data_IF_867882731177
#
_entry.id   IF_867882731177
#
_cell.length_a   1.000
_cell.length_b   1.000
_cell.length_c   1.000
_cell.angle_alpha   90.00
_cell.angle_beta   90.00
_cell.angle_gamma   90.00
#
_symmetry.space_group_name_H-M   'P 1'
#
loop_
_entity.id
_entity.type
_entity.pdbx_description
1 polymer ?
#
# COMPACT_ATOMS: atom_id res chain seq x y z
N UNK A 1 20.27 -4.88 -39.38
CA UNK A 1 18.92 -5.61 -39.35
C UNK A 1 18.25 -7.15 -38.97
N UNK A 2 18.71 -7.41 -40.11
CA UNK A 2 18.51 -9.36 -40.47
C UNK A 2 19.26 -10.02 -38.99
N UNK A 3 20.70 -9.60 -38.85
CA UNK A 3 20.94 -10.28 -37.55
C UNK A 3 20.74 -10.01 -36.05
N UNK A 4 20.44 -8.88 -35.91
CA UNK A 4 19.90 -8.44 -34.70
C UNK A 4 18.71 -9.10 -34.35
N UNK A 5 17.96 -9.05 -35.21
CA UNK A 5 16.41 -9.31 -35.03
C UNK A 5 16.69 -10.76 -34.59
N UNK A 6 17.54 -12.01 -35.31
CA UNK A 6 18.11 -13.09 -35.29
C UNK A 6 18.93 -13.68 -33.72
N UNK A 7 19.53 -12.32 -33.20
CA UNK A 7 20.36 -12.64 -31.66
C UNK A 7 19.24 -12.74 -30.78
N UNK A 8 17.71 -11.25 -30.87
CA UNK A 8 17.24 -11.15 -30.05
C UNK A 8 16.16 -12.11 -30.19
N UNK A 9 15.80 -12.97 -31.20
CA UNK A 9 14.74 -14.17 -31.00
C UNK A 9 15.60 -15.30 -30.50
N UNK A 10 17.07 -15.69 -30.88
CA UNK A 10 17.75 -16.53 -29.94
C UNK A 10 18.02 -16.27 -28.48
N UNK A 11 17.92 -14.86 -28.24
CA UNK A 11 17.91 -14.28 -26.67
C UNK A 11 16.89 -14.68 -26.17
N UNK A 12 15.89 -14.20 -26.71
CA UNK A 12 14.39 -14.59 -26.32
C UNK A 12 14.22 -16.37 -26.10
N UNK A 13 14.70 -17.02 -27.14
CA UNK A 13 14.32 -18.49 -27.03
C UNK A 13 15.28 -18.88 -25.65
N UNK A 14 16.20 -18.91 -25.65
CA UNK A 14 17.16 -18.90 -24.22
C UNK A 14 16.87 -18.47 -22.83
N UNK A 15 15.92 -17.14 -23.02
CA UNK A 15 15.08 -17.09 -21.95
C UNK A 15 14.07 -17.86 -21.67
N UNK A 16 13.61 -18.41 -22.45
CA UNK A 16 12.24 -19.69 -22.52
C UNK A 16 12.41 -20.73 -22.07
N UNK A 17 14.10 -20.96 -22.48
CA UNK A 17 14.31 -22.44 -21.90
C UNK A 17 14.84 -23.16 -20.96
N UNK A 18 14.81 -21.74 -19.52
CA UNK A 18 14.82 -22.20 -18.22
C UNK A 18 13.25 -22.36 -17.84
N UNK A 19 13.19 -23.76 -17.26
CA UNK A 19 11.86 -23.97 -16.50
C UNK A 19 11.33 -22.93 -15.79
N UNK A 20 10.38 -22.16 -15.92
CA UNK A 20 10.08 -21.40 -15.19
C UNK A 20 9.06 -21.88 -14.15
N UNK A 21 9.64 -22.61 -13.39
CA UNK A 21 9.38 -22.82 -11.90
C UNK A 21 8.56 -22.40 -10.64
N UNK A 22 8.77 -20.61 -11.51
CA UNK A 22 8.84 -19.49 -10.64
C UNK A 22 7.58 -18.91 -9.76
N UNK A 23 6.32 -20.03 -10.99
CA UNK A 23 4.57 -19.71 -10.48
C UNK A 23 4.31 -20.81 -9.37
N UNK A 24 5.03 -21.50 -8.84
CA UNK A 24 4.39 -22.37 -7.78
C UNK A 24 4.72 -22.82 -6.88
N UNK A 25 4.00 -22.33 -6.04
CA UNK A 25 4.19 -21.75 -4.74
C UNK A 25 4.56 -23.29 -3.89
N UNK A 26 5.48 -23.66 -3.35
CA UNK A 26 6.06 -25.12 -2.49
C UNK A 26 5.25 -25.55 -1.61
N UNK A 27 4.45 -24.22 -0.82
CA UNK A 27 3.75 -24.22 0.27
C UNK A 27 1.82 -23.64 0.08
N UNK A 28 1.57 -24.56 0.48
CA UNK A 28 -0.12 -24.03 0.14
C UNK A 28 -0.61 -22.75 0.29
N UNK A 29 -1.00 -22.18 -0.26
CA UNK A 29 -1.43 -20.75 -0.03
C UNK A 29 -2.56 -20.54 1.04
N UNK A 30 -3.65 -21.42 1.21
CA UNK A 30 -4.67 -21.38 1.97
C UNK A 30 -4.41 -22.73 2.69
N UNK A 31 -4.61 -23.17 3.78
CA UNK A 31 -5.27 -24.08 4.50
C UNK A 31 -5.99 -25.51 3.69
N UNK A 32 -5.99 -26.63 3.38
CA UNK A 32 -6.56 -27.23 2.89
C UNK A 32 -7.66 -28.33 3.44
N UNK A 33 -8.08 -27.35 4.74
CA UNK A 33 -9.55 -28.19 5.12
C UNK A 33 -10.43 -27.10 5.06
N UNK A 34 -10.05 -25.98 4.31
CA UNK A 34 -11.41 -24.57 4.16
C UNK A 34 -11.96 -25.63 2.97
N UNK A 35 -13.37 -25.34 2.78
CA UNK A 35 -14.44 -25.29 1.93
C UNK A 35 -14.77 -24.18 1.42
N UNK A 36 -14.33 -24.41 0.06
CA UNK A 36 -14.83 -23.02 -0.84
C UNK A 36 -16.23 -23.21 -2.07
N UNK A 37 -16.51 -22.32 -1.60
CA UNK A 37 -17.84 -21.75 -2.81
C UNK A 37 -17.73 -20.88 -3.48
N UNK A 38 -18.33 -20.35 -4.65
CA UNK A 38 -18.24 -19.75 -5.83
C UNK A 38 -20.20 -19.11 -6.27
N UNK A 39 -19.69 -16.95 -5.81
CA UNK A 39 -21.10 -17.06 -6.43
C UNK A 39 -20.70 -16.59 -7.96
N UNK A 40 -21.90 -16.97 -8.95
CA UNK A 40 -21.65 -16.52 -10.38
C UNK A 40 -22.70 -15.99 -10.92
N UNK A 41 -22.41 -14.51 -11.17
CA UNK A 41 -22.84 -13.32 -11.85
C UNK A 41 -21.98 -13.60 -13.19
N UNK A 42 -22.98 -12.57 -14.25
CA UNK A 42 -22.49 -12.16 -15.50
C UNK A 42 -21.46 -11.34 -15.32
N UNK A 43 -21.35 -10.84 -14.54
CA UNK A 43 -20.01 -9.71 -14.39
C UNK A 43 -18.99 -10.01 -13.43
N UNK A 44 -19.08 -10.96 -12.52
CA UNK A 44 -18.41 -10.88 -11.49
C UNK A 44 -18.20 -12.61 -11.16
N UNK A 45 -17.38 -13.19 -11.19
CA UNK A 45 -17.15 -14.72 -10.58
C UNK A 45 -16.18 -14.13 -9.38
N UNK A 46 -16.76 -15.25 -7.54
CA UNK A 46 -16.32 -14.63 -6.44
C UNK A 46 -16.15 -15.89 -5.96
N UNK A 47 -14.69 -16.39 -5.33
CA UNK A 47 -14.65 -17.63 -4.93
C UNK A 47 -14.15 -17.08 -3.88
N UNK A 48 -14.67 -17.97 -2.23
CA UNK A 48 -14.42 -17.74 -1.20
C UNK A 48 -14.77 -18.94 -0.55
N UNK A 49 -14.05 -19.02 1.06
CA UNK A 49 -14.52 -19.95 1.73
C UNK A 49 -15.73 -19.78 2.51
N UNK A 50 -16.88 -20.92 2.95
CA UNK A 50 -18.01 -20.73 3.00
C UNK A 50 -17.87 -19.86 4.83
N UNK A 51 -16.80 -20.16 5.01
CA UNK A 51 -16.96 -19.30 6.59
C UNK A 51 -17.29 -17.74 6.67
N UNK A 52 -16.68 -16.94 5.24
CA UNK A 52 -17.02 -15.40 4.69
C UNK A 52 -17.99 -15.37 3.95
N UNK A 53 -19.12 -16.24 3.62
CA UNK A 53 -19.99 -16.36 2.53
C UNK A 53 -20.97 -14.66 3.14
N UNK A 54 -20.95 -14.35 4.06
CA UNK A 54 -21.44 -12.81 4.23
C UNK A 54 -21.10 -11.45 4.15
N UNK A 55 -19.59 -11.58 4.06
CA UNK A 55 -18.40 -10.82 3.51
C UNK A 55 -18.48 -10.58 2.14
N UNK A 56 -18.51 -11.96 1.23
CA UNK A 56 -18.25 -12.18 0.20
C UNK A 56 -19.97 -11.43 -0.43
N UNK A 57 -20.98 -11.94 0.35
CA UNK A 57 -22.40 -11.09 -0.87
C UNK A 57 -22.20 -9.51 -0.58
N UNK A 58 -21.85 -9.15 0.67
CA UNK A 58 -21.62 -7.89 0.85
C UNK A 58 -20.63 -7.07 0.17
N UNK A 59 -19.06 -8.25 -0.38
CA UNK A 59 -18.14 -7.36 -1.25
C UNK A 59 -18.90 -7.28 -2.72
N UNK A 60 -19.38 -8.24 -3.04
CA UNK A 60 -20.38 -8.31 -4.39
C UNK A 60 -21.23 -7.19 -4.42
N UNK A 61 -22.38 -6.83 -3.44
CA UNK A 61 -22.80 -5.34 -3.31
C UNK A 61 -22.10 -4.48 -3.63
N UNK A 62 -20.93 -3.98 -2.98
CA UNK A 62 -19.89 -3.28 -3.29
C UNK A 62 -19.58 -2.88 -4.55
N UNK A 63 -18.96 -3.78 -5.43
CA UNK A 63 -18.78 -4.31 -6.75
C UNK A 63 -20.01 -4.04 -7.76
N UNK A 64 -20.87 -4.43 -7.41
CA UNK A 64 -21.98 -3.70 -8.52
C UNK A 64 -22.47 -2.03 -8.13
N UNK A 65 -22.38 -1.84 -6.89
CA UNK A 65 -22.39 -0.39 -6.84
C UNK A 65 -21.55 0.48 -7.10
N UNK A 66 -20.42 0.40 -7.65
CA UNK A 66 -19.13 0.57 -8.07
C UNK A 66 -19.17 0.62 -9.59
N UNK A 67 -19.21 -0.36 -10.01
CA UNK A 67 -19.12 -0.99 -11.50
C UNK A 67 -19.59 0.22 -12.34
N UNK A 68 -21.16 0.92 -12.23
CA UNK A 68 -21.31 1.90 -13.38
C UNK A 68 -20.09 3.15 -13.22
N UNK A 69 -19.57 3.44 -12.66
CA UNK A 69 -18.84 4.50 -12.40
C UNK A 69 -17.55 4.31 -12.32
N UNK A 70 -17.25 3.40 -12.01
CA UNK A 70 -15.10 2.64 -11.83
C UNK A 70 -14.86 2.64 -12.98
N UNK A 71 -15.53 3.06 -14.35
CA UNK A 71 -14.20 3.19 -15.46
C UNK A 71 -14.67 4.64 -15.99
N UNK A 72 -14.81 5.78 -15.09
CA UNK A 72 -14.55 7.06 -14.98
C UNK A 72 -13.24 7.34 -15.64
N UNK A 73 -13.28 8.01 -17.17
CA UNK A 73 -11.87 8.68 -17.67
C UNK A 73 -11.41 7.63 -18.55
N UNK A 74 -11.62 6.37 -18.49
CA UNK A 74 -11.10 5.03 -19.12
C UNK A 74 -11.99 4.78 -20.53
N UNK A 75 -11.91 4.07 -21.45
CA UNK A 75 -12.53 3.87 -22.59
C UNK A 75 -13.02 2.93 -22.27
N UNK A 76 -12.45 1.41 -21.80
CA UNK A 76 -12.94 0.27 -21.68
C UNK A 76 -13.14 0.50 -19.79
N UNK A 77 -14.56 -0.59 -19.54
CA UNK A 77 -14.77 -0.96 -18.18
C UNK A 77 -13.44 -2.13 -17.52
N UNK A 78 -13.76 -2.57 -16.61
CA UNK A 78 -13.18 -3.41 -16.35
C UNK A 78 -13.25 -4.73 -16.64
N UNK A 79 -11.98 -5.23 -16.34
CA UNK A 79 -11.90 -6.86 -17.60
C UNK A 79 -12.54 -7.24 -16.32
N UNK A 80 -13.14 -8.95 -16.91
CA UNK A 80 -13.94 -9.81 -16.52
C UNK A 80 -12.60 -10.93 -15.85
N UNK A 81 -12.64 -10.41 -14.72
CA UNK A 81 -11.82 -11.15 -13.67
C UNK A 81 -12.40 -11.98 -12.12
N UNK A 82 -11.77 -12.89 -11.63
CA UNK A 82 -12.09 -13.37 -10.40
C UNK A 82 -11.54 -12.75 -9.12
N UNK A 83 -12.59 -12.39 -8.11
CA UNK A 83 -12.16 -12.60 -6.79
C UNK A 83 -12.07 -13.10 -5.94
N UNK A 84 -10.70 -13.59 -4.93
CA UNK A 84 -11.10 -14.92 -4.00
C UNK A 84 -10.63 -13.73 -2.75
N UNK A 85 -11.04 -14.85 -1.94
CA UNK A 85 -11.37 -13.85 -0.74
C UNK A 85 -10.24 -15.12 0.34
N UNK A 86 -9.77 -14.23 1.35
CA UNK A 86 -8.51 -15.36 2.36
C UNK A 86 -8.88 -15.05 3.28
N UNK A 87 -9.49 -15.67 4.17
CA UNK A 87 -10.18 -15.14 5.71
C UNK A 87 -8.97 -15.11 6.89
N UNK A 88 -8.39 -16.38 6.64
CA UNK A 88 -6.64 -16.64 7.14
C UNK A 88 -5.94 -15.43 7.74
N UNK A 89 -5.38 -14.59 6.63
CA UNK A 89 -4.85 -13.16 6.27
C UNK A 89 -5.27 -12.05 7.36
N UNK A 90 -4.60 -11.84 8.65
CA UNK A 90 -5.00 -10.54 9.69
C UNK A 90 -4.47 -9.40 9.00
N UNK A 91 -3.91 -9.56 7.82
CA UNK A 91 -3.31 -8.19 7.47
C UNK A 91 -4.69 -7.60 6.53
N UNK A 92 -5.43 -6.21 6.77
CA UNK A 92 -6.30 -5.44 5.71
C UNK A 92 -5.70 -5.03 4.27
N UNK A 93 -5.94 -5.93 3.56
CA UNK A 93 -5.21 -5.65 2.35
C UNK A 93 -6.28 -6.17 0.91
N UNK A 94 -5.86 -5.88 0.02
CA UNK A 94 -6.26 -5.93 -1.30
C UNK A 94 -5.64 -6.22 -2.43
N UNK A 95 -4.86 -6.74 -3.34
CA UNK A 95 -4.69 -6.76 -4.62
C UNK A 95 -4.94 -7.42 -6.16
N UNK A 96 -4.67 -6.72 -7.01
CA UNK A 96 -4.57 -7.23 -8.20
C UNK A 96 -3.78 -8.35 -8.68
N UNK A 97 -3.75 -9.24 -8.97
CA UNK A 97 -2.55 -9.96 -9.69
C UNK A 97 -2.81 -10.54 -10.69
N UNK A 98 -1.68 -9.92 -11.63
CA UNK A 98 -2.03 -10.03 -13.22
C UNK A 98 -1.81 -11.60 -13.80
N UNK A 99 -0.68 -12.48 -12.71
CA UNK A 99 -0.28 -14.13 -13.52
C UNK A 99 -0.64 -14.71 -12.16
N UNK A 100 -1.51 -15.51 -12.24
CA UNK A 100 -2.73 -15.50 -13.20
C UNK A 100 -3.46 -13.88 -12.46
N UNK A 101 -4.83 -13.82 -13.71
CA UNK A 101 -5.25 -12.08 -13.36
C UNK A 101 -6.43 -12.97 -12.56
N UNK A 102 -6.56 -12.45 -11.11
CA UNK A 102 -7.43 -11.96 -10.49
C UNK A 102 -7.08 -11.27 -9.30
N UNK A 103 -8.50 -10.88 -8.70
CA UNK A 103 -8.49 -9.87 -7.46
C UNK A 103 -8.22 -10.87 -6.40
N UNK A 104 -7.72 -10.79 -5.51
CA UNK A 104 -7.58 -11.33 -4.18
C UNK A 104 -7.98 -10.18 -2.57
N UNK A 105 -8.64 -10.70 -1.58
CA UNK A 105 -9.33 -9.80 -0.68
C UNK A 105 -8.99 -10.49 0.49
N UNK A 106 -8.18 -9.67 1.52
CA UNK A 106 -7.80 -10.09 2.66
C UNK A 106 -8.94 -9.88 3.52
N UNK A 107 -9.75 -10.30 4.22
CA UNK A 107 -11.32 -10.42 5.16
C UNK A 107 -11.00 -9.84 6.08
N UNK A 108 -9.66 -9.40 6.68
CA UNK A 108 -9.71 -8.49 7.81
C UNK A 108 -10.35 -7.21 7.76
N UNK A 109 -11.04 -7.09 8.55
CA UNK A 109 -11.15 -5.09 8.60
C UNK A 109 -9.93 -3.96 8.91
N UNK A 110 -9.82 -3.09 8.04
CA UNK A 110 -8.97 -1.85 8.49
C UNK A 110 -9.17 -2.19 10.05
N UNK A 111 -7.80 -2.26 10.49
CA UNK A 111 -6.88 -1.64 11.82
C UNK A 111 -7.35 -0.51 12.21
N UNK A 112 -6.89 1.12 11.05
CA UNK A 112 -7.24 1.57 11.45
C UNK A 112 -8.39 2.09 11.09
N UNK A 113 -8.66 3.58 11.90
CA UNK A 113 -10.22 3.75 11.82
C UNK A 113 -10.39 4.76 10.18
N UNK A 114 -11.58 3.95 9.63
CA UNK A 114 -11.66 4.41 8.13
C UNK A 114 -13.23 5.27 8.23
N UNK A 115 -13.69 6.19 7.41
CA UNK A 115 -14.61 6.72 7.81
C UNK A 115 -15.73 6.23 6.83
N UNK A 116 -15.41 5.31 6.13
CA UNK A 116 -16.05 4.54 5.06
C UNK A 116 -16.22 2.89 5.18
N UNK A 117 -17.25 2.21 4.67
CA UNK A 117 -16.69 0.79 4.69
C UNK A 117 -15.64 0.18 4.30
N UNK A 118 -14.66 -0.56 4.77
CA UNK A 118 -13.63 -1.01 4.03
C UNK A 118 -13.47 -1.84 3.03
N UNK A 119 -14.35 -2.48 2.78
CA UNK A 119 -14.52 -3.56 1.41
C UNK A 119 -15.06 -2.39 0.84
N UNK A 120 -15.92 -1.55 1.21
CA UNK A 120 -16.68 -0.22 -0.29
C UNK A 120 -15.25 -0.16 -0.68
N UNK A 121 -14.32 1.19 -0.33
CA UNK A 121 -12.78 0.94 -0.61
C UNK A 121 -12.21 0.49 -1.10
N UNK A 122 -11.90 -0.90 -0.50
CA UNK A 122 -10.92 -1.74 -0.85
C UNK A 122 -11.69 -1.73 -2.32
N UNK A 123 -12.86 -2.13 -2.69
CA UNK A 123 -13.50 -2.43 -3.90
C UNK A 123 -13.27 -1.55 -4.73
N UNK A 124 -13.58 -0.52 -4.88
CA UNK A 124 -13.07 1.15 -5.37
C UNK A 124 -12.10 1.02 -5.90
N UNK A 125 -11.23 0.61 -5.16
CA UNK A 125 -9.69 0.60 -5.83
C UNK A 125 -9.04 -0.36 -6.15
N UNK A 126 -9.26 -2.11 -5.65
CA UNK A 126 -8.75 -3.19 -6.14
C UNK A 126 -9.54 -3.00 -7.71
N UNK A 127 -11.17 -2.84 -7.92
CA UNK A 127 -11.53 -2.42 -9.00
C UNK A 127 -11.15 -1.72 -10.41
N UNK A 128 -10.95 -0.58 -9.98
CA UNK A 128 -10.09 0.18 -10.42
C UNK A 128 -8.73 -0.25 -11.74
N UNK A 129 -7.85 -0.96 -11.10
CA UNK A 129 -6.90 -1.89 -11.56
C UNK A 129 -6.93 -2.74 -12.25
N UNK A 130 -8.64 -3.47 -11.79
CA UNK A 130 -9.37 -3.91 -13.44
C UNK A 130 -9.77 -3.09 -14.47
N UNK A 131 -9.82 -2.03 -14.55
CA UNK A 131 -10.66 -0.84 -15.94
C UNK A 131 -8.83 -0.65 -16.22
N UNK A 132 -7.65 -0.29 -15.51
CA UNK A 132 -6.54 -0.16 -16.00
C UNK A 132 -5.98 -0.93 -17.13
N UNK A 133 -5.77 -2.17 -16.68
CA UNK A 133 -5.51 -3.29 -17.17
C UNK A 133 -6.14 -4.01 -18.48
N UNK A 134 -7.65 -3.48 -18.46
CA UNK A 134 -8.05 -4.09 -19.16
C UNK A 134 -8.23 -2.68 -20.37
N UNK A 135 -7.48 -1.62 -20.10
CA UNK A 135 -7.07 -0.12 -21.00
C UNK A 135 -5.42 -0.46 -21.57
N UNK A 136 -4.66 -1.36 -20.34
CA UNK A 136 -3.49 -1.34 -21.09
C UNK A 136 -3.34 -2.86 -22.10
N UNK A 137 -4.50 -3.46 -21.67
CA UNK A 137 -4.07 -5.03 -22.51
C UNK A 137 -4.79 -4.80 -23.69
N UNK A 138 -4.49 -4.14 -24.77
CA UNK A 138 -4.89 -3.40 -25.76
C UNK A 138 -3.55 -3.23 -26.71
N UNK A 139 -3.91 -3.35 -28.51
CA UNK A 139 -3.58 -2.79 -29.13
C UNK A 139 -2.36 -4.10 -29.68
N UNK A 140 -0.49 -3.71 -29.69
CA UNK A 140 -0.17 -4.69 -29.33
C UNK A 140 0.18 -5.65 -28.38
N UNK A 141 -0.05 -4.90 -27.23
CA UNK A 141 0.29 -5.90 -25.96
C UNK A 141 -1.00 -7.00 -25.82
N UNK A 142 -2.07 -6.32 -26.45
CA UNK A 142 -3.01 -7.76 -26.97
C UNK A 142 -2.94 -8.74 -28.22
N UNK A 143 -1.89 -8.03 -28.78
CA UNK A 143 -1.62 -9.06 -30.28
C UNK A 143 -0.45 -10.17 -29.48
N UNK A 144 0.33 -9.56 -28.57
CA UNK A 144 1.51 -10.05 -27.82
C UNK A 144 0.23 -11.60 -26.72
N UNK A 145 -0.39 -10.67 -26.27
CA UNK A 145 -0.89 -11.90 -25.61
C UNK A 145 -1.73 -12.99 -26.17
N UNK A 146 -1.93 -12.97 -27.42
CA UNK A 146 -2.70 -14.17 -27.78
C UNK A 146 -1.08 -15.45 -28.50
N UNK A 147 0.19 -14.81 -28.24
CA UNK A 147 1.19 -15.61 -28.59
C UNK A 147 1.93 -16.06 -27.42
N UNK A 148 1.83 -15.61 -26.03
CA UNK A 148 2.59 -15.54 -25.04
C UNK A 148 1.61 -15.65 -23.88
N UNK A 149 0.17 -16.04 -23.73
CA UNK A 149 -0.76 -16.11 -22.95
C UNK A 149 -0.73 -14.59 -22.17
N UNK A 150 -0.85 -15.17 -20.57
CA UNK A 150 -1.28 -13.77 -19.80
C UNK A 150 0.38 -13.05 -19.40
N UNK A 151 1.29 -13.76 -19.82
CA UNK A 151 2.69 -13.17 -19.97
C UNK A 151 2.83 -12.20 -20.58
N UNK A 152 2.14 -12.23 -22.37
CA UNK A 152 2.29 -10.99 -23.03
C UNK A 152 1.50 -10.04 -21.95
N UNK A 153 0.44 -9.99 -21.74
CA UNK A 153 -0.48 -8.99 -21.12
C UNK A 153 0.52 -7.94 -20.05
N UNK A 154 1.36 -8.79 -19.16
CA UNK A 154 2.28 -7.83 -18.13
C UNK A 154 2.90 -7.32 -19.06
N UNK A 155 3.18 -7.14 -19.97
CA UNK A 155 3.80 -6.12 -20.46
C UNK A 155 3.62 -4.78 -20.56
N UNK A 156 2.41 -4.73 -20.68
CA UNK A 156 1.45 -3.58 -19.98
C UNK A 156 1.46 -3.17 -18.37
N UNK A 157 1.99 -3.89 -17.66
CA UNK A 157 2.20 -3.10 -16.41
C UNK A 157 3.61 -1.88 -16.34
N UNK A 158 4.41 -3.13 -17.89
CA UNK A 158 5.94 -1.12 -18.33
C UNK A 158 5.34 -0.28 -18.75
N UNK A 159 4.15 -0.12 -19.55
CA UNK A 159 3.91 0.76 -19.94
C UNK A 159 2.97 1.88 -19.56
N UNK A 160 2.84 1.56 -17.84
CA UNK A 160 2.48 3.20 -16.88
C UNK A 160 2.80 2.52 -15.48
N UNK A 161 3.68 3.73 -15.06
CA UNK A 161 4.38 3.33 -13.69
C UNK A 161 3.18 2.99 -12.27
N UNK A 162 3.79 2.56 -11.43
CA UNK A 162 2.92 2.35 -10.10
C UNK A 162 2.35 2.93 -9.51
N UNK A 163 3.29 4.44 -9.66
CA UNK A 163 2.71 5.30 -8.76
C UNK A 163 1.38 6.04 -9.45
N UNK A 164 1.31 6.11 -10.60
CA UNK A 164 -0.11 7.09 -11.69
C UNK A 164 -1.08 5.79 -11.25
N UNK A 165 -0.69 4.49 -11.60
CA UNK A 165 -1.76 3.15 -11.16
C UNK A 165 -2.20 3.35 -9.92
N UNK A 166 -1.58 3.40 -8.83
CA UNK A 166 -1.95 4.00 -7.21
C UNK A 166 -2.79 4.78 -7.14
N UNK A 167 -2.08 5.76 -7.65
CA UNK A 167 -2.76 7.24 -7.83
C UNK A 167 -3.97 7.17 -8.25
N UNK A 168 -4.01 6.90 -9.56
CA UNK A 168 -5.27 6.73 -10.22
C UNK A 168 -6.47 6.13 -9.15
N UNK A 169 -5.99 5.04 -9.05
CA UNK A 169 -7.20 4.63 -7.64
C UNK A 169 -7.30 4.45 -6.62
N UNK A 170 -6.15 5.68 -5.93
CA UNK A 170 -6.60 6.65 -4.75
C UNK A 170 -7.50 7.30 -5.11
N UNK A 171 -7.59 8.09 -6.22
CA UNK A 171 -8.38 9.14 -7.23
C UNK A 171 -9.78 9.07 -7.23
N UNK A 172 -9.98 7.54 -7.94
CA UNK A 172 -11.22 7.32 -7.91
C UNK A 172 -11.87 6.73 -6.62
N UNK A 173 -11.15 6.10 -5.94
CA UNK A 173 -11.57 5.99 -4.78
C UNK A 173 -12.73 7.35 -3.88
N UNK A 174 -11.82 7.95 -3.77
CA UNK A 174 -11.99 8.98 -3.34
C UNK A 174 -13.08 9.86 -4.27
N UNK A 175 -12.62 10.05 -5.29
CA UNK A 175 -13.75 10.54 -6.21
C UNK A 175 -15.42 9.74 -5.91
N UNK A 176 -15.69 8.55 -5.90
CA UNK A 176 -16.66 7.75 -5.84
C UNK A 176 -17.03 7.82 -4.05
N UNK A 177 -16.66 8.64 -3.46
CA UNK A 177 -16.81 8.54 -1.95
C UNK A 177 -16.99 10.05 -1.43
N UNK A 178 -17.64 10.35 -0.79
CA UNK A 178 -17.76 11.31 0.47
C UNK A 178 -16.15 11.54 1.10
N UNK A 179 -15.54 10.63 0.89
CA UNK A 179 -14.49 10.38 2.47
C UNK A 179 -13.79 9.73 2.08
N UNK A 180 -13.26 9.57 0.86
CA UNK A 180 -11.75 8.57 0.55
C UNK A 180 -10.32 9.11 0.98
N UNK A 181 -9.42 8.26 0.84
CA UNK A 181 -7.96 8.80 1.26
C UNK A 181 -7.41 9.90 0.83
N UNK A 182 -7.92 10.27 -0.10
CA UNK A 182 -6.70 11.56 -0.72
C UNK A 182 -7.63 12.56 0.54
N UNK A 183 -8.68 12.64 1.18
CA UNK A 183 -9.36 13.37 1.53
C UNK A 183 -8.24 13.51 3.27
N UNK A 184 -8.05 12.81 3.49
CA UNK A 184 -7.54 12.24 4.95
C UNK A 184 -6.04 13.13 5.26
N UNK A 185 -6.50 14.28 6.18
CA UNK A 185 -5.17 14.82 6.41
C UNK A 185 -3.63 14.11 6.50
N UNK A 186 -4.32 13.01 7.23
CA UNK A 186 -2.87 11.79 7.42
C UNK A 186 -2.16 11.31 5.94
N UNK A 187 -3.23 11.09 5.11
CA UNK A 187 -2.32 11.32 3.71
C UNK A 187 -1.34 12.36 2.53
N UNK A 188 -1.45 13.25 3.01
CA UNK A 188 -0.86 14.35 2.30
C UNK A 188 0.63 14.52 3.62
N UNK A 189 -0.28 14.49 5.00
CA UNK A 189 1.17 14.84 5.86
C UNK A 189 2.96 14.94 5.75
N UNK A 190 2.98 13.48 5.07
CA UNK A 190 3.99 12.99 4.98
C UNK A 190 4.98 14.33 3.62
N UNK A 191 4.13 14.53 2.65
CA UNK A 191 4.27 15.75 1.83
C UNK A 191 4.67 16.95 2.11
N UNK A 192 3.48 17.24 3.07
CA UNK A 192 3.32 18.67 3.62
C UNK A 192 4.30 19.13 4.78
N UNK A 193 4.88 17.98 5.46
CA UNK A 193 6.46 17.89 6.18
C UNK A 193 7.34 18.55 5.64
N UNK A 194 7.60 17.82 4.62
CA UNK A 194 8.51 17.92 3.60
C UNK A 194 8.47 19.21 3.22
N UNK A 195 7.70 19.64 2.51
CA UNK A 195 7.64 21.20 1.53
C UNK A 195 8.29 22.05 2.34
N UNK A 196 8.07 21.89 3.86
CA UNK A 196 8.55 23.17 4.95
C UNK A 196 9.74 22.79 4.75
N UNK A 197 10.62 21.80 4.72
CA UNK A 197 12.16 21.16 5.07
C UNK A 197 12.80 21.39 4.08
N UNK A 198 11.90 21.19 2.56
CA UNK A 198 12.59 21.40 1.31
C UNK A 198 12.46 22.85 0.78
N UNK A 199 12.02 23.97 1.10
CA UNK A 199 12.15 24.93 1.04
C UNK A 199 12.93 25.80 1.86
N UNK A 200 14.09 25.53 3.06
CA UNK A 200 15.40 26.03 2.76
C UNK A 200 15.91 25.43 2.03
N UNK A 201 16.26 25.86 0.72
CA UNK A 201 17.36 25.35 -0.02
C UNK A 201 18.29 25.96 -0.18
N UNK A 202 18.76 26.50 1.22
CA UNK A 202 19.91 27.06 2.16
C UNK A 202 20.92 25.54 2.30
N UNK A 203 19.81 24.48 2.78
CA UNK A 203 20.03 23.16 3.50
C UNK A 203 20.76 22.65 2.10
N UNK A 204 21.79 22.24 1.60
CA UNK A 204 22.01 21.71 1.04
C UNK A 204 22.17 20.33 0.66
N UNK A 205 21.61 19.66 2.12
CA UNK A 205 21.66 18.32 2.65
C UNK A 205 20.54 17.72 2.03
N UNK A 206 19.03 18.51 1.62
CA UNK A 206 18.62 17.68 1.14
C UNK A 206 18.55 17.13 -0.63
N UNK A 207 19.49 16.50 -0.85
CA UNK A 207 19.59 15.55 -2.29
C UNK A 207 18.57 14.94 -2.67
N UNK A 208 17.13 14.89 -2.66
CA UNK A 208 16.41 14.07 -2.88
C UNK A 208 16.29 14.40 -4.61
N UNK A 209 16.39 13.52 -5.63
CA UNK A 209 16.20 14.24 -6.65
C UNK A 209 15.13 13.32 -7.00
N UNK A 210 14.44 13.63 -7.90
CA UNK A 210 13.14 13.59 -8.68
C UNK A 210 13.00 12.09 -8.60
N UNK A 211 13.84 10.91 -9.34
CA UNK A 211 13.80 9.67 -9.00
C UNK A 211 13.58 9.21 -7.91
N UNK A 212 13.96 9.64 -6.56
CA UNK A 212 13.71 9.18 -4.86
C UNK A 212 12.06 9.27 -5.47
N UNK A 213 11.62 10.22 -5.07
CA UNK A 213 10.54 10.58 -4.83
C UNK A 213 9.55 9.48 -5.82
N UNK A 214 9.84 8.35 -6.94
CA UNK A 214 8.86 7.91 -7.65
C UNK A 214 9.45 6.65 -7.51
N UNK A 215 10.75 6.35 -7.40
CA UNK A 215 11.28 4.66 -6.73
C UNK A 215 11.37 4.30 -5.28
N UNK A 216 11.26 5.46 -4.21
CA UNK A 216 11.53 5.27 -2.66
C UNK A 216 13.20 5.70 -2.72
N UNK A 217 13.36 5.26 -1.56
CA UNK A 217 14.81 5.37 -0.53
C UNK A 217 14.94 4.31 -0.01
N UNK A 218 16.39 3.64 0.44
CA UNK A 218 16.56 2.78 1.69
C UNK A 218 17.15 3.81 2.57
N UNK A 219 17.16 5.07 2.58
CA UNK A 219 18.23 5.98 3.17
C UNK A 219 16.97 6.84 3.88
N UNK A 220 16.31 7.93 2.71
CA UNK A 220 15.74 8.79 3.28
C UNK A 220 14.41 8.78 3.33
N UNK A 221 13.88 8.91 3.99
CA UNK A 221 12.19 8.86 4.10
C UNK A 221 11.82 9.61 3.09
N UNK A 222 11.08 8.81 2.47
CA UNK A 222 9.75 9.45 0.85
C UNK A 222 8.46 8.99 1.17
N UNK A 223 7.22 9.41 1.04
CA UNK A 223 6.24 9.39 1.73
C UNK A 223 6.12 8.52 0.31
N UNK A 224 5.02 7.76 0.72
CA UNK A 224 4.57 6.37 0.12
C UNK A 224 4.44 7.23 -1.31
N UNK A 225 4.47 6.25 -2.98
CA UNK A 225 3.43 6.29 -3.91
C UNK A 225 2.12 6.30 -4.10
N UNK A 226 1.42 5.60 -3.13
CA UNK A 226 0.10 6.30 -3.27
C UNK A 226 -0.24 7.53 -3.20
N UNK A 227 0.52 7.83 -1.76
CA UNK A 227 0.11 9.70 -1.42
C UNK A 227 0.62 10.22 -2.77
N UNK A 228 1.72 10.28 -3.75
CA UNK A 228 2.40 10.64 -4.31
C UNK A 228 1.32 10.56 -5.68
N UNK A 229 1.31 9.44 -6.07
CA UNK A 229 0.30 9.38 -7.21
C UNK A 229 -0.95 9.74 -7.08
N UNK A 230 -1.77 9.81 -6.03
CA UNK A 230 -2.58 10.77 -5.53
C UNK A 230 -2.81 12.28 -6.01
N UNK A 231 -1.63 12.89 -5.70
CA UNK A 231 -1.52 14.12 -5.66
C UNK A 231 -0.88 14.39 -7.09
N UNK A 232 -0.35 13.39 -7.79
CA UNK A 232 -0.03 13.96 -9.31
C UNK A 232 -1.33 13.77 -10.10
N UNK A 233 -2.34 12.46 -10.28
CA UNK A 233 -2.99 12.04 -10.72
C UNK A 233 -3.94 12.80 -10.75
N UNK A 234 -4.70 13.91 -9.72
CA UNK A 234 -5.73 14.38 -9.16
C UNK A 234 -5.44 16.07 -9.81
N UNK A 235 -4.16 16.28 -9.63
CA UNK A 235 -3.60 17.37 -10.74
C UNK A 235 -3.97 17.18 -11.94
N UNK A 236 -3.61 16.48 -12.72
CA UNK A 236 -3.68 15.71 -14.12
C UNK A 236 -4.61 15.61 -14.80
N UNK A 237 -5.76 14.80 -13.59
CA UNK A 237 -7.22 15.23 -14.07
C UNK A 237 -7.85 16.66 -14.29
N UNK A 238 -7.84 17.37 -12.79
CA UNK A 238 -8.65 18.69 -13.27
C UNK A 238 -7.56 19.74 -14.04
N UNK A 239 -6.10 19.79 -14.34
CA UNK A 239 -5.46 20.48 -15.61
C UNK A 239 -5.44 20.23 -16.71
N UNK A 240 -5.60 18.37 -17.57
CA UNK A 240 -5.50 17.94 -18.51
C UNK A 240 -6.57 17.37 -18.92
N UNK A 241 -7.68 17.36 -17.91
CA UNK A 241 -8.91 16.38 -18.10
C UNK A 241 -9.24 15.16 -18.16
N UNK A 242 -10.38 14.58 -17.91
CA UNK A 242 -10.60 13.61 -17.46
C UNK A 242 -10.22 12.17 -17.87
N UNK A 243 -9.81 12.39 -19.80
CA UNK A 243 -9.21 11.27 -20.38
C UNK A 243 -7.47 11.23 -20.39
N UNK A 244 -7.03 11.81 -19.15
CA UNK A 244 -5.63 11.92 -19.57
C UNK A 244 -4.97 10.54 -19.57
N UNK A 245 -5.51 9.65 -18.41
CA UNK A 245 -4.33 8.30 -18.09
C UNK A 245 -5.38 7.30 -19.15
N UNK A 246 -6.36 7.24 -20.10
CA UNK A 246 -6.32 6.72 -20.88
C UNK A 246 -5.56 6.85 -22.06
N UNK A 247 -5.10 7.98 -22.40
CA UNK A 247 -4.64 8.44 -23.68
C UNK A 247 -3.29 7.94 -23.25
N UNK A 248 -2.66 8.07 -22.18
CA UNK A 248 -1.04 7.26 -21.49
C UNK A 248 -1.50 5.70 -21.53
N UNK A 249 -2.43 5.42 -21.24
CA UNK A 249 -2.21 3.86 -21.00
C UNK A 249 -2.90 3.30 -22.59
N UNK A 250 -3.41 4.11 -23.61
CA UNK A 250 -3.75 3.61 -25.13
C UNK A 250 -2.45 3.94 -25.75
N UNK A 251 -1.73 4.75 -25.46
CA UNK A 251 -0.25 5.25 -25.99
C UNK A 251 0.99 4.09 -25.89
N UNK A 252 0.93 3.42 -24.45
CA UNK A 252 1.29 2.33 -23.74
C UNK A 252 1.22 1.20 -24.41
N UNK A 253 -0.11 0.91 -24.57
CA UNK A 253 -0.08 -0.62 -24.96
C UNK A 253 -0.20 -0.50 -27.00
N UNK A 254 0.11 0.13 -27.50
CA UNK A 254 0.45 0.06 -28.72
C UNK A 254 1.89 -0.17 -29.26
N UNK A 255 2.47 1.35 -28.05
CA UNK A 255 3.84 1.29 -28.74
C UNK A 255 4.76 0.69 -27.12
N UNK A 256 4.80 -0.77 -26.65
CA UNK A 256 5.29 -1.16 -25.65
C UNK A 256 6.25 -1.33 -25.61
N UNK A 257 7.10 -0.78 -26.77
CA UNK A 257 8.84 -0.90 -27.16
C UNK A 257 9.31 0.33 -27.01
N UNK A 258 8.61 1.58 -27.31
CA UNK A 258 8.76 3.01 -26.39
C UNK A 258 9.48 2.52 -24.96
N UNK A 259 10.63 3.44 -24.48
CA UNK A 259 11.14 3.31 -23.00
C UNK A 259 10.40 4.28 -22.56
N UNK A 260 9.97 4.61 -21.43
CA UNK A 260 9.23 5.53 -20.68
C UNK A 260 8.09 6.03 -21.57
N UNK A 261 6.91 5.43 -21.96
CA UNK A 261 5.94 5.49 -22.64
C UNK A 261 4.84 6.18 -21.94
N UNK A 262 4.98 6.75 -20.76
CA UNK A 262 4.14 7.50 -19.99
C UNK A 262 4.71 8.83 -19.97
N UNK A 263 5.87 9.17 -20.20
CA UNK A 263 6.57 10.57 -20.08
C UNK A 263 6.41 10.68 -21.63
N UNK A 264 6.69 9.90 -22.71
CA UNK A 264 6.33 10.35 -24.36
C UNK A 264 4.96 10.55 -24.43
N UNK A 265 4.09 9.94 -24.20
CA UNK A 265 1.95 10.16 -24.22
C UNK A 265 2.05 11.36 -23.44
N UNK A 266 2.68 11.49 -22.13
CA UNK A 266 2.38 13.02 -21.95
C UNK A 266 3.02 14.25 -22.93
N UNK A 267 4.14 14.08 -23.58
CA UNK A 267 4.79 15.16 -24.17
C UNK A 267 3.84 15.53 -25.30
N UNK A 268 3.60 14.15 -25.85
CA UNK A 268 2.51 14.38 -27.86
C UNK A 268 1.17 14.74 -26.98
N UNK A 269 0.56 14.76 -26.29
CA UNK A 269 -0.55 14.38 -25.94
C UNK A 269 -1.15 16.18 -25.36
N UNK A 270 -0.32 16.06 -24.60
CA UNK A 270 -0.24 17.85 -23.42
C UNK A 270 0.75 18.94 -23.37
N UNK A 271 2.04 18.43 -24.29
CA UNK A 271 3.16 19.44 -23.90
C UNK A 271 3.41 19.32 -22.72
N UNK A 272 3.53 18.24 -21.75
CA UNK A 272 4.31 17.83 -20.42
C UNK A 272 5.01 16.87 -20.64
N UNK A 273 5.58 16.53 -19.16
CA UNK A 273 6.15 15.51 -18.87
C UNK A 273 6.25 15.01 -17.35
N UNK A 274 6.52 14.20 -16.94
CA UNK A 274 6.60 13.47 -15.51
C UNK A 274 6.94 14.43 -14.48
N UNK A 275 8.58 14.92 -14.84
CA UNK A 275 9.08 15.88 -14.20
C UNK A 275 8.28 17.54 -13.96
N UNK A 276 7.92 17.69 -15.33
CA UNK A 276 6.65 19.13 -15.34
C UNK A 276 5.78 18.80 -13.99
N UNK A 277 4.86 18.09 -14.66
CA UNK A 277 3.43 17.37 -14.12
C UNK A 277 4.00 17.39 -12.08
N UNK A 278 5.19 16.79 -11.50
CA UNK A 278 5.66 16.82 -10.12
C UNK A 278 5.28 18.06 -10.22
N UNK A 279 6.76 18.79 -10.69
CA UNK A 279 6.77 20.31 -9.85
C UNK A 279 5.70 21.27 -9.67
N UNK A 280 4.93 21.20 -11.02
CA UNK A 280 3.59 21.94 -11.64
C UNK A 280 2.36 21.56 -9.98
N UNK A 281 2.26 20.21 -9.81
CA UNK A 281 1.36 19.89 -8.54
C UNK A 281 2.24 20.16 -7.56
N UNK A 282 3.24 19.99 -6.84
CA UNK A 282 3.88 20.62 -5.80
C UNK A 282 3.56 22.19 -5.51
N UNK A 283 3.92 23.07 -6.77
CA UNK A 283 4.02 24.41 -6.64
C UNK A 283 2.47 24.98 -6.55
N UNK A 284 1.07 24.07 -6.80
CA UNK A 284 -0.13 24.49 -6.26
C UNK A 284 -0.20 23.55 -4.95
N UNK A 285 0.40 22.84 -4.12
CA UNK A 285 0.26 22.49 -3.13
C UNK A 285 0.27 23.32 -2.08
N UNK A 286 1.85 23.64 -2.29
CA UNK A 286 2.65 24.18 -1.43
C UNK A 286 1.50 25.75 -1.56
N UNK A 287 1.61 26.27 -2.74
CA UNK A 287 0.37 27.84 -1.84
C UNK A 287 -1.01 26.88 -1.28
N UNK A 288 -1.59 26.20 -1.59
CA UNK A 288 -2.55 25.84 -0.91
C UNK A 288 -2.16 25.76 0.62
N UNK A 289 -1.11 24.96 0.69
CA UNK A 289 -0.86 24.83 2.69
C UNK A 289 0.22 25.75 2.95
N UNK A 290 0.11 27.04 2.38
CA UNK A 290 0.63 28.25 2.56
C UNK A 290 -0.45 28.94 3.45
N UNK A 291 -1.73 29.03 2.16
CA UNK A 291 -2.73 29.76 2.55
C UNK A 291 -3.47 29.11 3.94
N UNK A 292 -3.00 28.12 4.39
CA UNK A 292 -4.17 27.35 5.53
C UNK A 292 -3.42 28.00 6.92
N UNK A 293 -4.37 27.71 7.76
CA UNK A 293 -4.01 28.81 8.80
C UNK A 293 -2.48 27.94 9.84
N UNK A 294 -1.75 28.92 10.08
CA UNK A 294 -0.20 28.44 10.73
C UNK A 294 -0.49 28.36 11.93
N UNK A 295 -0.13 27.24 12.85
CA UNK A 295 0.07 27.09 13.89
C UNK A 295 1.51 26.93 14.45
N UNK A 296 1.70 28.02 15.33
CA UNK A 296 2.92 28.41 16.10
C UNK A 296 3.31 26.88 16.67
N UNK A 297 4.73 26.54 16.42
CA UNK A 297 5.01 25.06 16.61
C UNK A 297 5.93 25.61 18.11
N UNK A 298 5.69 25.50 19.24
CA UNK A 298 5.91 25.36 20.48
C UNK A 298 6.64 24.40 21.16
N UNK A 299 6.84 23.38 20.22
CA UNK A 299 6.91 22.17 20.91
C UNK A 299 8.38 21.94 20.37
N UNK A 300 9.37 21.32 21.02
CA UNK A 300 10.73 21.35 21.40
C UNK A 300 10.73 19.72 20.70
N UNK A 301 11.45 18.74 19.95
CA UNK A 301 11.95 17.89 19.60
C UNK A 301 12.86 17.56 20.83
N UNK A 302 11.82 15.79 21.55
CA UNK A 302 12.85 15.28 22.53
C UNK A 302 14.12 14.62 21.71
N UNK A 303 13.89 14.22 20.54
CA UNK A 303 15.15 13.77 20.09
C UNK A 303 15.84 14.50 18.71
N UNK A 304 16.96 14.16 19.01
CA UNK A 304 17.97 14.76 17.90
C UNK A 304 17.70 14.37 16.25
N UNK A 305 17.66 15.20 15.29
CA UNK A 305 17.55 14.82 14.04
C UNK A 305 18.51 13.84 13.82
N UNK A 306 17.99 12.44 13.43
CA UNK A 306 18.98 11.93 12.80
C UNK A 306 19.80 11.79 11.47
N UNK A 307 21.21 12.04 11.70
CA UNK A 307 21.87 12.26 10.52
C UNK A 307 22.30 11.16 9.88
N UNK A 308 22.00 9.94 9.61
CA UNK A 308 22.34 8.94 9.30
C UNK A 308 21.08 8.63 8.05
N UNK A 309 20.00 7.97 8.83
CA UNK A 309 18.71 7.21 7.68
C UNK A 309 17.58 7.65 8.46
N UNK A 310 16.69 7.40 7.70
CA UNK A 310 15.25 7.53 8.29
C UNK A 310 14.88 6.94 9.62
N UNK A 311 14.40 7.44 10.56
CA UNK A 311 14.37 6.78 12.11
C UNK A 311 12.70 7.85 12.47
N UNK A 312 12.07 6.74 12.77
CA UNK A 312 10.17 6.90 13.29
C UNK A 312 10.56 6.85 14.96
N UNK A 313 9.56 7.33 15.76
CA UNK A 313 9.11 7.15 17.15
C UNK A 313 7.84 7.21 16.80
N UNK A 314 7.08 6.04 17.41
CA UNK A 314 5.77 5.84 17.66
C UNK A 314 5.17 5.28 18.50
N UNK A 315 3.88 6.06 19.25
CA UNK A 315 3.35 5.82 20.20
C UNK A 315 3.95 5.95 21.47
N UNK A 316 4.31 6.72 22.26
CA UNK A 316 4.89 6.96 22.90
C UNK A 316 4.39 6.81 24.47
N UNK A 317 4.89 6.56 25.38
CA UNK A 317 3.88 5.42 27.09
C UNK A 317 5.50 6.42 27.71
N UNK A 318 4.41 7.70 28.41
CA UNK A 318 5.21 7.98 29.58
C UNK A 318 5.79 6.74 30.53
N UNK A 319 7.27 6.81 31.10
CA UNK A 319 7.24 5.85 32.30
C UNK A 319 7.20 6.81 33.60
N UNK A 320 7.83 8.04 33.26
CA UNK A 320 8.20 9.01 34.72
C UNK A 320 8.28 10.15 33.79
N UNK A 321 8.59 11.38 35.00
CA UNK A 321 8.77 12.40 34.52
C UNK A 321 9.52 13.30 33.60
N UNK A 322 10.87 12.03 33.82
CA UNK A 322 11.58 12.44 32.77
C UNK A 322 11.89 11.38 31.57
N UNK A 323 11.47 10.24 31.49
CA UNK A 323 11.34 9.10 30.70
C UNK A 323 10.37 8.41 30.07
N UNK A 324 10.40 8.19 28.84
CA UNK A 324 9.55 7.65 27.75
C UNK A 324 9.69 6.20 27.18
N UNK A 325 8.97 5.24 26.83
CA UNK A 325 9.04 4.28 26.21
C UNK A 325 8.28 4.81 24.70
N UNK A 326 8.98 4.52 23.58
CA UNK A 326 8.51 4.49 22.33
C UNK A 326 8.95 3.02 21.19
N UNK A 327 8.24 3.61 20.62
CA UNK A 327 8.73 2.54 19.38
C UNK A 327 9.46 2.94 18.25
N UNK A 328 10.58 2.30 18.01
CA UNK A 328 11.66 3.28 17.59
C UNK A 328 11.47 1.94 16.00
N UNK A 329 11.60 2.92 14.80
CA UNK A 329 11.71 1.95 13.87
C UNK A 329 12.77 2.74 12.88
N UNK A 330 13.63 1.89 12.18
CA UNK A 330 14.83 2.71 11.61
C UNK A 330 14.83 1.50 10.07
N UNK A 331 16.15 2.32 9.16
CA UNK A 331 15.98 1.46 8.38
C UNK A 331 17.69 0.03 8.19
N UNK A 332 18.20 0.18 9.25
CA UNK A 332 19.16 -0.28 10.39
C UNK A 332 19.33 -1.38 11.31
N UNK A 333 18.29 -1.29 11.83
CA UNK A 333 17.70 -2.69 12.78
C UNK A 333 16.19 -2.59 12.73
N UNK A 334 15.83 -3.86 13.16
CA UNK A 334 14.23 -4.35 13.33
C UNK A 334 13.76 -3.21 14.39
N UNK A 335 12.51 -3.48 14.38
CA UNK A 335 11.51 -2.76 15.36
C UNK A 335 11.83 -2.78 16.83
N UNK A 336 11.93 -1.76 17.65
CA UNK A 336 12.36 -1.87 19.08
C UNK A 336 11.82 -1.05 19.61
N UNK A 337 11.40 -1.61 21.13
CA UNK A 337 10.89 -0.55 22.47
C UNK A 337 13.10 0.41 22.58
N UNK A 338 12.10 1.46 23.03
CA UNK A 338 13.60 2.49 23.17
C UNK A 338 12.71 2.98 24.70
N UNK A 339 13.64 2.81 25.89
CA UNK A 339 13.10 3.90 26.97
C UNK A 339 14.50 5.61 26.17
N UNK A 340 13.83 6.79 25.98
CA UNK A 340 13.85 8.24 25.99
C UNK A 340 13.93 8.44 26.86
N UNK A 341 14.90 9.50 27.90
CA UNK A 341 15.59 10.16 28.39
C UNK A 341 14.92 11.91 27.47
N UNK A 342 13.92 12.36 28.03
CA UNK A 342 13.20 13.59 27.94
C UNK A 342 13.85 14.49 28.08
N UNK A 343 15.34 14.48 28.89
CA UNK A 343 15.83 15.71 28.42
C UNK A 343 17.51 16.07 28.10
N UNK A 344 17.96 14.44 27.77
CA UNK A 344 19.03 14.92 27.44
C UNK A 344 18.73 14.15 25.99
N UNK A 345 17.65 13.39 25.87
CA UNK A 345 17.50 12.91 24.09
C UNK A 345 18.33 11.49 24.04
N UNK A 346 18.90 11.02 24.91
CA UNK A 346 19.75 9.42 24.88
C UNK A 346 19.00 8.92 25.14
N UNK A 347 18.97 7.46 24.49
CA UNK A 347 18.10 6.23 24.27
C UNK A 347 18.64 4.96 24.81
N UNK A 348 17.75 4.35 24.72
CA UNK A 348 18.86 2.77 25.70
C UNK A 348 17.29 1.63 25.32
N UNK A 349 18.12 0.85 24.51
CA UNK A 349 17.01 0.01 23.74
C UNK A 349 16.87 -1.45 24.77
N UNK A 350 15.44 -1.40 24.88
CA UNK A 350 14.55 -2.20 25.91
C UNK A 350 14.70 -3.81 25.56
N UNK A 351 14.08 -4.14 24.06
CA UNK A 351 13.77 -4.87 23.59
C UNK A 351 13.59 -4.83 22.12
N UNK A 352 13.89 -6.17 21.28
CA UNK A 352 13.13 -6.01 20.18
C UNK A 352 12.21 -6.79 20.14
N UNK A 353 11.01 -6.30 18.92
CA UNK A 353 9.83 -6.99 18.48
C UNK A 353 9.70 -6.92 16.68
N UNK A 354 8.97 -7.65 17.05
CA UNK A 354 8.28 -7.85 14.91
C UNK A 354 7.65 -7.02 14.42
N UNK A 355 6.73 -6.78 13.53
CA UNK A 355 5.66 -6.01 12.80
C UNK A 355 4.66 -6.11 14.25
N UNK A 356 4.98 -4.75 14.79
CA UNK A 356 3.47 -4.41 15.97
C UNK A 356 2.49 -3.76 14.91
N UNK A 357 1.16 -4.62 15.34
CA UNK A 357 0.61 -4.53 14.34
C UNK A 357 -0.67 -3.46 14.88
N UNK A 358 -0.90 -3.26 16.74
CA UNK A 358 -1.70 -2.19 16.86
C UNK A 358 -1.37 -1.30 18.01
N UNK A 359 -1.32 -0.12 18.24
CA UNK A 359 -0.83 0.69 19.31
C UNK A 359 -0.20 -0.28 20.72
N UNK A 360 0.43 0.15 21.40
CA UNK A 360 1.25 -0.78 22.36
C UNK A 360 0.20 0.19 23.80
N UNK A 361 0.47 -0.49 25.05
CA UNK A 361 -0.20 -0.24 25.58
C UNK A 361 0.15 -0.40 27.34
N UNK A 362 0.69 0.78 28.50
CA UNK A 362 1.05 -0.23 29.66
C UNK A 362 0.53 0.25 30.67
N UNK A 363 0.23 -0.67 31.80
CA UNK A 363 -0.17 -0.19 33.33
C UNK A 363 0.75 -1.53 34.21
N UNK A 364 0.84 -1.17 35.11
CA UNK A 364 1.71 -2.13 36.51
C UNK A 364 3.05 -1.82 36.01
N UNK A 365 3.57 -1.65 34.34
CA UNK A 365 5.45 -1.52 34.99
C UNK A 365 5.13 -2.96 33.95
N UNK A 366 4.44 -3.05 33.18
CA UNK A 366 3.97 -4.13 32.16
C UNK A 366 3.39 -3.31 30.61
N UNK A 367 4.65 -3.62 29.79
CA UNK A 367 4.26 -3.33 28.40
C UNK A 367 3.72 -4.41 27.05
N UNK A 368 2.30 -4.09 26.93
CA UNK A 368 1.49 -5.17 25.60
C UNK A 368 1.53 -4.66 24.94
N UNK A 369 1.37 -5.34 23.84
CA UNK A 369 1.33 -5.23 22.14
C UNK A 369 1.03 -6.13 21.45
N UNK A 370 0.72 -5.83 20.07
CA UNK A 370 0.41 -7.09 19.36
C UNK A 370 1.39 -7.16 17.78
N UNK A 371 1.63 -8.40 17.18
CA UNK A 371 2.28 -8.97 16.30
C UNK A 371 2.27 -9.44 14.86
N UNK A 372 2.28 -9.03 13.56
CA UNK A 372 1.91 -10.14 12.77
C UNK A 372 2.85 -10.96 13.04
N UNK A 373 2.12 -12.26 13.06
CA UNK A 373 2.82 -13.54 12.53
C UNK A 373 2.81 -14.74 11.58
N UNK A 374 3.66 -14.89 10.56
CA UNK A 374 2.79 -15.37 8.99
C UNK A 374 3.47 -16.75 9.59
N UNK A 375 1.98 -17.83 8.77
CA UNK A 375 2.42 -19.39 8.95
C UNK A 375 3.17 -19.58 8.43
N UNK A 376 4.48 -20.15 8.83
CA UNK A 376 5.17 -21.35 8.09
C UNK A 376 4.94 -22.27 6.82
N UNK A 377 3.65 -22.47 6.53
CA UNK A 377 3.13 -23.92 6.09
C UNK A 377 2.27 -22.92 4.55
N UNK A 378 1.39 -21.62 4.97
CA UNK A 378 0.43 -21.60 4.41
C UNK A 378 0.68 -19.32 3.95
N UNK A 379 1.01 -19.24 3.22
CA UNK A 379 1.18 -17.97 2.53
C UNK A 379 0.03 -16.86 3.11
N UNK A 380 -1.38 -17.22 3.04
CA UNK A 380 -1.95 -16.72 3.11
C UNK A 380 -2.43 -16.16 4.53
N UNK A 381 -1.59 -17.25 5.29
CA UNK A 381 -2.37 -17.40 6.74
C UNK A 381 -1.17 -16.58 7.71
N UNK A 382 -1.52 -15.52 7.92
CA UNK A 382 -1.03 -14.53 8.85
C UNK A 382 -1.74 -14.43 10.21
N UNK A 383 -1.01 -14.18 11.75
CA UNK A 383 -2.11 -13.78 12.79
C UNK A 383 -1.12 -12.44 13.28
N UNK A 384 -2.54 -11.98 14.49
CA UNK A 384 -2.03 -11.04 14.73
C UNK A 384 -1.77 -11.77 16.64
N UNK A 385 -0.26 -11.58 17.07
CA UNK A 385 -0.29 -12.45 18.23
C UNK A 385 -0.01 -11.53 19.64
N UNK A 386 -0.95 -12.02 20.58
CA UNK A 386 -0.47 -10.34 21.75
C UNK A 386 0.58 -10.82 22.64
N UNK A 387 1.05 -9.82 22.45
CA UNK A 387 2.94 -10.00 23.35
C UNK A 387 2.86 -9.07 24.67
N UNK A 388 3.95 -9.24 25.68
CA UNK A 388 4.05 -8.57 26.48
C UNK A 388 5.29 -8.60 27.31
N UNK A 389 6.07 -7.39 27.80
CA UNK A 389 7.20 -7.92 28.49
C UNK A 389 6.51 -6.82 29.78
N UNK A 390 7.48 -7.43 30.74
CA UNK A 390 7.81 -6.65 32.18
C UNK A 390 9.10 -5.61 31.52
N UNK A 391 8.66 -4.22 32.34
CA UNK A 391 9.59 -3.07 32.00
C UNK A 391 11.05 -3.68 33.00
N UNK A 392 10.74 -4.26 34.21
CA UNK A 392 12.28 -4.62 35.19
C UNK A 392 13.04 -5.62 34.53
N UNK A 393 12.97 -6.59 33.81
CA UNK A 393 13.55 -7.47 32.60
C UNK A 393 14.20 -7.49 31.40
N UNK A 394 12.88 -6.40 30.67
CA UNK A 394 12.96 -6.22 29.41
C UNK A 394 12.84 -7.49 28.46
N UNK A 395 12.10 -8.43 29.24
CA UNK A 395 12.14 -9.89 28.27
C UNK A 395 10.83 -10.08 27.24
N UNK A 396 10.73 -9.90 25.88
CA UNK A 396 9.25 -10.31 25.49
C UNK A 396 8.72 -11.17 26.06
N UNK A 397 7.98 -11.60 26.02
CA UNK A 397 6.78 -12.94 25.93
C UNK A 397 5.90 -12.71 24.84
N UNK A 398 4.92 -13.79 24.76
CA UNK A 398 3.74 -14.30 24.07
C UNK A 398 2.75 -14.73 24.42
N UNK A 399 1.57 -14.45 24.99
CA UNK A 399 0.50 -14.72 25.45
C UNK A 399 0.17 -16.00 24.53
N UNK A 400 0.52 -17.83 25.02
CA UNK A 400 -0.01 -18.72 24.25
C UNK A 400 -1.41 -19.00 24.21
N UNK A 401 -1.63 -19.58 23.09
CA UNK A 401 -2.95 -20.13 22.47
C UNK A 401 -4.12 -18.44 22.48
N UNK A 402 -3.54 -17.18 22.20
CA UNK A 402 -4.63 -16.31 21.75
C UNK A 402 -3.48 -15.68 20.20
N UNK A 403 -4.62 -15.60 19.52
CA UNK A 403 -4.23 -15.29 18.35
C UNK A 403 -5.13 -14.48 17.69
N UNK A 404 -5.12 -13.36 16.93
CA UNK A 404 -5.86 -11.96 15.99
C UNK A 404 -6.16 -11.15 17.13
N UNK A 405 -5.29 -11.26 18.33
CA UNK A 405 -5.23 -10.05 18.85
C UNK A 405 -5.17 -8.35 18.82
N UNK A 406 -5.82 -7.35 18.68
CA UNK A 406 -5.49 -6.05 18.58
C UNK A 406 -6.26 -5.25 20.25
N UNK A 407 -5.38 -4.34 19.78
CA UNK A 407 -5.73 -3.02 20.78
C UNK A 407 -5.45 -3.58 22.60
N UNK A 408 -4.48 -3.97 22.80
CA UNK A 408 -4.46 -4.85 24.25
C UNK A 408 -4.31 -3.49 24.94
N UNK A 409 -5.64 -3.15 26.03
CA UNK A 409 -6.12 -2.47 26.98
C UNK A 409 -5.77 -3.20 28.41
N UNK A 410 -4.47 -3.12 29.11
CA UNK A 410 -4.37 -2.94 30.26
C UNK A 410 -4.77 -2.55 31.49
N UNK A 411 -5.12 -3.15 32.33
CA UNK A 411 -5.24 -2.36 33.85
C UNK A 411 -4.28 -2.53 34.83
N UNK A 412 -3.53 -2.63 35.66
CA UNK A 412 -3.10 -3.96 37.08
C UNK A 412 -3.27 -4.77 36.88
N UNK A 413 -4.33 -5.27 37.00
CA UNK A 413 -4.27 -6.74 37.63
C UNK A 413 -5.06 -7.62 36.03
N UNK A 414 -5.47 -7.11 35.53
CA UNK A 414 -6.10 -7.66 33.86
C UNK A 414 -5.60 -6.57 32.69
N UNK A 415 -5.54 -7.77 31.27
CA UNK A 415 -5.78 -7.06 30.21
C UNK A 415 -6.38 -7.28 29.56
N UNK A 416 -7.73 -6.50 28.90
CA UNK A 416 -8.49 -6.50 27.60
C UNK A 416 -8.02 -6.65 25.94
N UNK A 417 -8.67 -7.09 25.48
CA UNK A 417 -8.10 -6.67 23.66
C UNK A 417 -9.53 -7.43 22.77
N UNK A 418 -9.39 -7.01 21.93
CA UNK A 418 -10.46 -7.26 20.90
C UNK A 418 -10.04 -8.42 19.94
N UNK A 419 -10.57 -9.23 20.31
CA UNK A 419 -9.94 -10.55 19.29
C UNK A 419 -10.79 -10.35 18.02
N UNK A 420 -10.36 -11.12 16.81
CA UNK A 420 -10.90 -10.71 15.65
C UNK A 420 -11.03 -12.42 15.03
N UNK A 421 -12.13 -13.15 14.40
CA UNK A 421 -12.51 -14.30 14.15
C UNK A 421 -12.40 -14.43 11.99
N UNK A 422 -11.83 -15.10 11.95
CA UNK A 422 -11.88 -15.15 10.29
C UNK A 422 -13.23 -15.19 10.08
N UNK A 423 -14.19 -15.68 10.47
CA UNK A 423 -15.61 -15.12 10.31
C UNK A 423 -16.64 -14.04 10.32
N UNK A 424 -15.59 -12.70 10.82
CA UNK A 424 -16.00 -11.58 10.76
C UNK A 424 -16.73 -11.31 11.90
N UNK A 425 -16.17 -11.97 13.02
CA UNK A 425 -16.86 -12.11 14.04
C UNK A 425 -16.03 -11.35 15.43
N UNK A 426 -15.92 -10.37 16.09
CA UNK A 426 -15.08 -10.01 17.24
C UNK A 426 -15.64 -10.34 18.58
#
# INVERSE_FOLDING_TARGET
>A
MKRLLHILLLLCALGFAHEASAQYYTWGSDPAGLKWSTIRTPDVRMIYPDTVSAVARRTLFYIRTVRPDIAFGFRHGPMRIPFVMHPENFQSNGLVMYLPKRVEFLTSPAIDGYSMPWYKQLVAHEYRHAVQYNNLDRGVIRALSYILGQQGSTIGLLCMPIWAMEGDAVMSETAMSSFGRGLQPSFSLGYRAMGRVGRDRKDTRDRRNIDKWFCGSYRDYIPDHYELGYQICSYAYDRYGEVVWDKVARYGSRNPYVLATTRVALEKYYDTNVSRLFRETFDVLERHWESLPQVEDSAEPLTPMPAGNYTTYQWPLPLDAASALALKTDYDRPSRFVRLDTRTGEEEVICYTGVVSTRPAMAGGRVWWTEYRRSKLFEQRVNSQLCYMDLADGTPRMVVGRRNALYPTPSEDAVAWVEYNPDGRY
#
